data_IF_653550696492
#
_entry.id   IF_653550696492
#
_cell.length_a   1.000
_cell.length_b   1.000
_cell.length_c   1.000
_cell.angle_alpha   90.00
_cell.angle_beta   90.00
_cell.angle_gamma   90.00
#
_symmetry.space_group_name_H-M   'P 1'
#
loop_
_entity.id
_entity.type
_entity.pdbx_description
1 polymer ?
#
# COMPACT_ATOMS: atom_id res chain seq x y z
N UNK A 1 6.25 -8.07 25.87
CA UNK A 1 5.36 -7.35 26.29
C UNK A 1 4.19 -8.17 25.68
N UNK A 2 3.52 -8.67 25.81
CA UNK A 2 2.79 -9.81 25.57
C UNK A 2 1.67 -9.57 25.26
N UNK A 3 0.96 -9.11 23.89
CA UNK A 3 -0.58 -9.00 23.12
C UNK A 3 -1.53 -10.02 23.19
N UNK A 4 -2.04 -9.94 24.62
CA UNK A 4 -2.86 -10.92 24.56
C UNK A 4 -4.56 -10.43 23.97
N UNK A 5 -5.01 -10.65 22.85
CA UNK A 5 -6.38 -10.47 22.26
C UNK A 5 -7.38 -11.01 22.85
N UNK A 6 -8.07 -10.29 23.45
CA UNK A 6 -8.95 -11.08 24.05
C UNK A 6 -10.45 -10.80 23.27
N UNK A 7 -11.47 -11.82 23.83
CA UNK A 7 -12.45 -12.55 22.96
C UNK A 7 -13.18 -11.89 21.97
N UNK A 8 -13.50 -10.40 22.43
CA UNK A 8 -13.97 -9.69 21.73
C UNK A 8 -13.30 -8.16 20.86
N UNK A 9 -11.46 -8.36 20.78
CA UNK A 9 -10.80 -7.77 20.25
C UNK A 9 -11.37 -7.63 18.49
N UNK A 10 -11.70 -6.90 17.60
CA UNK A 10 -11.45 -6.41 16.34
C UNK A 10 -10.68 -6.52 15.49
N UNK A 11 -9.79 -7.10 14.66
CA UNK A 11 -8.30 -6.80 14.00
C UNK A 11 -8.51 -6.76 12.48
N UNK A 12 -7.84 -5.28 12.04
CA UNK A 12 -7.67 -5.52 10.81
C UNK A 12 -6.55 -5.49 10.04
N UNK A 13 -6.11 -6.02 9.06
CA UNK A 13 -4.97 -6.10 8.19
C UNK A 13 -4.78 -5.47 7.10
N UNK A 14 -3.73 -4.63 7.34
CA UNK A 14 -3.07 -3.50 6.57
C UNK A 14 -1.92 -4.56 5.57
N UNK A 15 -1.83 -3.54 4.03
CA UNK A 15 -0.48 -3.85 3.15
C UNK A 15 0.11 -2.69 3.11
N UNK A 16 1.26 -3.02 3.05
CA UNK A 16 2.43 -1.48 2.65
C UNK A 16 2.00 -1.42 1.38
N UNK A 17 2.31 -0.11 0.79
CA UNK A 17 2.51 0.45 -0.64
C UNK A 17 4.25 0.53 -0.72
N UNK A 18 4.08 1.47 -1.88
CA UNK A 18 5.58 1.48 -2.32
C UNK A 18 6.42 2.60 -1.52
N UNK A 19 7.71 2.14 -1.46
CA UNK A 19 8.84 2.79 -0.09
C UNK A 19 9.32 2.16 0.64
N UNK A 20 8.52 0.46 0.98
CA UNK A 20 8.60 -0.26 2.23
C UNK A 20 9.87 -1.12 1.02
N UNK A 21 10.23 -1.99 -0.32
CA UNK A 21 11.02 -2.34 -0.50
C UNK A 21 12.63 -2.37 -0.05
N UNK A 22 13.08 -3.55 0.05
CA UNK A 22 13.79 -3.49 0.82
C UNK A 22 14.77 -4.26 -0.48
N UNK A 23 16.24 -4.98 -0.44
CA UNK A 23 16.91 -5.93 -1.41
C UNK A 23 17.08 -7.16 -0.06
N UNK A 24 16.96 -8.30 -0.16
CA UNK A 24 16.56 -9.03 0.36
C UNK A 24 15.16 -9.63 1.10
N UNK A 25 14.32 -9.13 0.75
CA UNK A 25 12.89 -8.89 1.48
C UNK A 25 12.23 -9.98 0.85
N UNK A 26 11.63 -11.06 1.58
CA UNK A 26 10.91 -12.29 1.24
C UNK A 26 12.35 -13.26 1.20
N UNK A 27 13.43 -13.47 1.33
CA UNK A 27 14.25 -14.04 1.13
C UNK A 27 13.82 -15.04 2.29
N UNK A 28 14.22 -15.29 3.46
CA UNK A 28 14.14 -16.10 4.57
C UNK A 28 12.36 -16.43 4.34
N UNK A 29 11.56 -15.99 4.17
CA UNK A 29 10.40 -17.32 3.79
C UNK A 29 10.22 -17.66 2.62
N UNK A 30 10.88 -17.83 0.87
CA UNK A 30 11.80 -18.29 0.03
C UNK A 30 12.11 -19.40 0.81
N UNK A 31 12.65 -19.50 1.47
CA UNK A 31 13.79 -20.64 2.10
C UNK A 31 13.27 -21.31 2.77
N UNK A 32 12.03 -21.04 3.84
CA UNK A 32 11.73 -21.40 5.06
C UNK A 32 10.56 -22.01 4.83
N UNK A 33 9.46 -21.73 4.16
CA UNK A 33 7.97 -21.85 4.00
C UNK A 33 7.67 -22.57 2.45
N UNK A 34 7.09 -23.37 2.56
CA UNK A 34 6.75 -24.09 1.22
C UNK A 34 5.54 -23.12 0.44
N UNK A 35 4.58 -22.47 1.81
CA UNK A 35 3.35 -21.69 0.60
C UNK A 35 3.51 -20.26 0.19
N UNK A 36 5.42 -19.64 1.46
CA UNK A 36 5.46 -18.56 0.73
C UNK A 36 5.78 -18.67 -1.05
N UNK A 37 6.92 -19.49 -0.77
CA UNK A 37 7.52 -20.08 -2.31
C UNK A 37 6.61 -20.66 -3.20
N UNK A 38 5.80 -21.14 -2.92
CA UNK A 38 4.76 -21.09 -4.03
C UNK A 38 3.68 -19.65 -4.26
N UNK A 39 3.89 -18.74 -3.43
CA UNK A 39 3.31 -16.92 -4.25
C UNK A 39 4.62 -16.55 -4.46
N UNK A 40 6.14 -16.68 -4.86
CA UNK A 40 6.80 -16.44 -5.43
C UNK A 40 6.73 -17.08 -6.60
N UNK A 41 6.76 -18.05 -6.41
CA UNK A 41 6.71 -19.29 -7.92
C UNK A 41 5.33 -18.31 -9.04
N UNK A 42 3.97 -18.18 -7.92
CA UNK A 42 3.12 -17.91 -9.03
C UNK A 42 3.24 -16.50 -9.58
N UNK A 43 3.83 -15.50 -9.08
CA UNK A 43 4.04 -14.24 -9.38
C UNK A 43 5.40 -14.21 -10.41
N UNK A 44 6.14 -15.32 -10.68
CA UNK A 44 7.44 -15.07 -11.56
C UNK A 44 6.55 -15.50 -13.02
N UNK A 45 6.12 -16.78 -12.34
CA UNK A 45 5.03 -17.44 -13.65
C UNK A 45 4.00 -16.46 -14.57
N UNK A 46 3.47 -15.78 -13.41
CA UNK A 46 2.52 -14.67 -13.76
C UNK A 46 3.16 -13.84 -14.58
N UNK A 47 4.34 -13.69 -14.36
CA UNK A 47 4.63 -11.56 -14.92
C UNK A 47 5.72 -12.35 -16.35
N UNK A 48 6.36 -13.75 -16.60
CA UNK A 48 7.01 -14.40 -17.06
C UNK A 48 8.55 -13.62 -17.37
N UNK A 49 9.07 -13.49 -16.11
CA UNK A 49 10.42 -13.28 -15.22
C UNK A 49 10.65 -13.36 -13.96
N UNK A 50 11.61 -12.78 -13.96
CA UNK A 50 12.41 -13.99 -12.27
C UNK A 50 12.10 -12.89 -11.14
N UNK A 51 11.17 -12.08 -10.83
CA UNK A 51 10.77 -10.71 -10.23
C UNK A 51 11.72 -10.85 -8.82
N UNK A 52 11.24 -12.27 -8.10
CA UNK A 52 12.08 -13.34 -7.15
C UNK A 52 13.46 -12.72 -6.94
N UNK A 53 14.43 -12.64 -8.06
CA UNK A 53 16.01 -12.65 -7.93
C UNK A 53 15.81 -11.14 -8.11
N UNK A 54 15.14 -10.15 -8.20
CA UNK A 54 15.47 -9.06 -8.19
C UNK A 54 14.87 -8.15 -6.65
N UNK A 55 14.00 -8.99 -6.20
CA UNK A 55 13.77 -8.94 -4.68
C UNK A 55 15.07 -9.27 -3.65
N UNK A 56 15.76 -10.60 -4.14
CA UNK A 56 16.81 -11.08 -2.83
C UNK A 56 17.80 -10.62 -3.59
N UNK A 57 18.53 -10.52 -4.35
CA UNK A 57 19.48 -10.09 -4.99
C UNK A 57 19.91 -8.66 -5.62
N UNK A 58 18.74 -7.90 -5.89
CA UNK A 58 18.78 -6.48 -6.26
C UNK A 58 19.25 -6.63 -7.58
N UNK A 59 19.75 -5.49 -8.36
CA UNK A 59 20.22 -4.55 -7.38
C UNK A 59 18.93 -3.58 -7.05
N UNK A 60 19.54 -2.49 -6.06
CA UNK A 60 18.67 -1.84 -5.43
C UNK A 60 18.14 -0.48 -6.50
N UNK A 61 18.63 -0.34 -7.79
CA UNK A 61 17.63 0.86 -8.39
C UNK A 61 16.83 0.09 -9.11
N UNK A 62 17.36 -1.13 -9.95
CA UNK A 62 16.01 -1.80 -10.33
C UNK A 62 14.85 -2.47 -9.29
N UNK A 63 15.13 -3.02 -8.27
CA UNK A 63 13.94 -2.98 -7.28
C UNK A 63 13.20 -1.73 -6.91
N UNK A 64 13.62 -0.40 -7.43
CA UNK A 64 13.27 0.98 -7.20
C UNK A 64 12.18 0.89 -8.04
N UNK A 65 12.33 0.78 -8.78
CA UNK A 65 11.56 0.83 -10.49
C UNK A 65 10.17 0.42 -10.21
N UNK A 66 8.96 1.68 -10.14
CA UNK A 66 7.78 1.00 -9.99
C UNK A 66 7.00 -0.18 -10.62
N UNK A 67 7.82 -0.98 -11.58
CA UNK A 67 7.23 -1.94 -12.38
C UNK A 67 8.11 -3.32 -11.58
N UNK A 68 9.01 -3.27 -10.70
CA UNK A 68 9.58 -4.23 -10.03
C UNK A 68 8.97 -4.11 -8.50
N UNK A 69 8.78 -2.91 -7.67
CA UNK A 69 8.65 -2.53 -6.77
C UNK A 69 6.89 -2.53 -6.24
N UNK A 70 6.45 -2.45 -7.45
CA UNK A 70 4.69 -2.87 -6.87
C UNK A 70 4.67 -4.37 -6.58
N UNK A 71 5.00 -4.94 -8.17
CA UNK A 71 4.70 -6.89 -7.85
C UNK A 71 5.64 -7.33 -6.63
N UNK A 72 6.80 -6.39 -6.43
CA UNK A 72 7.25 -7.38 -4.90
C UNK A 72 7.39 -7.08 -4.00
N UNK A 73 6.47 -5.78 -3.51
CA UNK A 73 6.08 -5.31 -2.10
C UNK A 73 4.48 -6.17 -1.43
N UNK A 74 3.83 -7.01 -3.20
CA UNK A 74 2.82 -7.57 -2.96
C UNK A 74 3.15 -8.79 -3.18
N UNK A 75 3.76 -9.22 -3.49
CA UNK A 75 4.54 -10.92 -3.52
C UNK A 75 4.93 -11.43 -2.16
N UNK A 76 5.76 -10.37 -1.82
CA UNK A 76 6.38 -10.51 -0.10
C UNK A 76 5.53 -10.33 0.82
N UNK A 77 3.92 -9.58 0.68
CA UNK A 77 3.03 -9.63 1.67
C UNK A 77 1.97 -10.72 1.35
N UNK A 78 1.83 -11.07 0.05
CA UNK A 78 1.26 -12.25 -0.01
C UNK A 78 1.66 -13.61 0.63
N UNK A 79 3.06 -13.30 0.13
CA UNK A 79 3.98 -14.54 1.10
C UNK A 79 3.99 -14.68 2.42
N UNK A 80 4.20 -13.85 3.29
CA UNK A 80 3.88 -13.61 4.64
C UNK A 80 2.36 -14.05 5.05
N UNK A 81 1.24 -13.70 4.22
CA UNK A 81 0.33 -14.44 4.61
C UNK A 81 -0.05 -16.20 4.53
N UNK A 82 0.37 -16.28 3.39
CA UNK A 82 1.02 -18.21 3.02
C UNK A 82 1.70 -18.69 3.62
N UNK A 83 2.70 -17.92 4.22
CA UNK A 83 3.68 -18.55 5.53
C UNK A 83 3.03 -18.31 7.00
N UNK A 84 1.96 -17.57 7.04
CA UNK A 84 1.03 -17.64 8.45
C UNK A 84 0.11 -18.76 8.52
N UNK A 85 -0.19 -18.71 7.20
CA UNK A 85 -1.39 -20.02 7.32
C UNK A 85 -0.75 -21.25 7.01
N UNK A 86 0.77 -21.68 6.92
CA UNK A 86 1.48 -22.72 6.91
C UNK A 86 1.82 -22.91 8.70
N UNK A 87 2.39 -21.85 9.09
CA UNK A 87 3.56 -22.17 10.46
C UNK A 87 2.75 -21.41 11.64
N UNK A 88 1.00 -21.28 11.97
CA UNK A 88 0.05 -20.99 12.73
C UNK A 88 -0.63 -22.03 12.89
N UNK A 89 -1.20 -22.03 14.19
CA UNK A 89 -2.57 -22.74 13.92
C UNK A 89 -4.02 -21.68 13.79
N UNK A 90 -4.83 -22.41 13.30
CA UNK A 90 -6.00 -21.37 12.71
C UNK A 90 -6.44 -20.48 13.62
N UNK A 91 -6.35 -20.68 15.26
CA UNK A 91 -6.94 -20.42 16.37
C UNK A 91 -5.95 -18.76 16.50
N UNK A 92 -5.01 -18.91 16.05
CA UNK A 92 -3.96 -17.93 16.02
C UNK A 92 -4.03 -17.10 15.50
N UNK A 93 -4.22 -17.10 14.22
CA UNK A 93 -4.99 -16.20 12.85
C UNK A 93 -6.15 -15.39 13.21
N UNK A 94 -6.04 -14.14 13.19
CA UNK A 94 -7.28 -13.34 13.94
C UNK A 94 -8.07 -13.28 12.66
N UNK A 95 -8.83 -13.98 12.67
CA UNK A 95 -10.29 -13.38 11.51
C UNK A 95 -10.09 -11.80 11.86
N UNK A 96 -9.72 -11.26 9.92
CA UNK A 96 -9.78 -9.93 9.91
C UNK A 96 -11.32 -9.42 9.91
N UNK A 97 -11.69 -8.36 10.50
CA UNK A 97 -13.43 -7.68 10.42
C UNK A 97 -12.60 -6.73 9.30
N UNK A 98 -11.74 -6.19 8.84
CA UNK A 98 -11.39 -5.26 7.55
C UNK A 98 -10.30 -5.34 7.26
N UNK A 99 -10.13 -5.34 6.35
CA UNK A 99 -8.30 -5.15 5.49
C UNK A 99 -8.56 -3.56 5.00
N UNK A 100 -7.32 -3.14 4.77
CA UNK A 100 -6.86 -1.70 4.13
C UNK A 100 -5.08 -2.04 3.43
N UNK A 101 -5.16 -1.48 2.28
CA UNK A 101 -4.14 -1.48 1.89
C UNK A 101 -3.89 0.18 1.18
N UNK A 102 -1.76 1.00 1.81
CA UNK A 102 -1.64 1.84 0.81
C UNK A 102 -1.36 1.94 -0.15
N UNK A 103 -2.21 2.91 -1.28
CA UNK A 103 -2.51 2.69 -2.99
C UNK A 103 -1.70 0.88 -3.47
N UNK A 104 -0.93 0.75 -3.51
CA UNK A 104 -0.87 -0.77 -4.15
C UNK A 104 -1.05 -1.95 -3.32
N UNK A 105 -1.13 -1.15 -1.89
CA UNK A 105 -1.89 -2.21 -0.79
C UNK A 105 -3.04 -2.39 -0.74
N UNK A 106 -3.24 -1.58 -1.59
CA UNK A 106 -5.14 -2.18 -1.75
C UNK A 106 -5.11 -3.23 -2.89
N UNK A 107 -4.27 -3.18 -3.55
CA UNK A 107 -4.31 -4.55 -4.95
C UNK A 107 -3.96 -5.96 -3.84
N UNK A 108 -3.06 -5.62 -2.73
CA UNK A 108 -2.55 -6.67 -2.19
C UNK A 108 -3.74 -7.22 -1.26
N UNK A 109 -4.53 -6.24 -0.37
CA UNK A 109 -5.51 -6.40 0.36
C UNK A 109 -6.78 -7.06 -0.59
N UNK A 110 -7.00 -6.55 -1.97
CA UNK A 110 -7.96 -7.54 -2.47
C UNK A 110 -8.37 -8.92 -2.99
N UNK A 111 -6.39 -9.20 -3.04
CA UNK A 111 -6.06 -10.46 -3.27
C UNK A 111 -5.97 -11.46 -1.89
N UNK A 112 -5.74 -10.84 -0.94
CA UNK A 112 -5.80 -11.15 0.85
C UNK A 112 -7.03 -11.99 0.81
N UNK A 113 -8.13 -10.44 0.15
CA UNK A 113 -9.62 -11.18 1.07
C UNK A 113 -10.02 -11.88 -0.08
N UNK A 114 -9.25 -12.88 -1.17
CA UNK A 114 -9.86 -13.30 -2.38
C UNK A 114 -10.50 -12.91 -3.33
N UNK A 115 -10.65 -11.47 -3.26
CA UNK A 115 -10.92 -11.08 -4.84
C UNK A 115 -10.46 -11.39 -5.83
N UNK A 116 -9.55 -11.21 -6.15
CA UNK A 116 -8.25 -11.64 -7.12
C UNK A 116 -7.55 -13.04 -7.18
N UNK A 117 -7.47 -13.65 -7.49
CA UNK A 117 -5.75 -14.68 -7.68
C UNK A 117 -4.63 -14.35 -7.58
N UNK A 118 -3.52 -14.53 -7.04
CA UNK A 118 -2.41 -14.19 -7.48
C UNK A 118 -2.08 -13.87 -8.61
N UNK A 119 -1.88 -14.61 -9.41
CA UNK A 119 -2.18 -14.48 -11.02
C UNK A 119 -2.67 -13.39 -11.03
N UNK A 120 -3.96 -13.03 -10.88
CA UNK A 120 -4.54 -11.91 -11.84
C UNK A 120 -4.18 -10.82 -11.08
N UNK A 121 -3.83 -10.51 -9.73
CA UNK A 121 -3.26 -9.00 -9.26
C UNK A 121 -1.68 -9.01 -9.26
N UNK A 122 -1.20 -10.06 -9.71
CA UNK A 122 0.11 -9.93 -10.20
C UNK A 122 0.52 -9.25 -11.66
N UNK A 123 -0.54 -9.55 -12.49
CA UNK A 123 -0.25 -8.86 -13.72
C UNK A 123 -0.82 -7.74 -13.82
N UNK A 124 -2.26 -7.18 -12.87
CA UNK A 124 -2.47 -6.09 -12.57
C UNK A 124 -1.50 -5.06 -12.43
N UNK A 125 -0.72 -5.70 -10.92
CA UNK A 125 -0.20 -4.55 -10.52
C UNK A 125 1.37 -4.28 -11.35
N UNK A 126 1.43 -5.40 -12.06
CA UNK A 126 2.40 -5.06 -12.82
C UNK A 126 2.37 -4.25 -14.00
N UNK A 127 1.02 -3.90 -14.97
CA UNK A 127 0.52 -3.22 -15.87
C UNK A 127 -0.24 -1.90 -15.41
N UNK A 128 -0.58 -2.11 -13.93
CA UNK A 128 -0.28 -0.37 -12.87
C UNK A 128 0.78 0.32 -13.37
N UNK A 129 2.01 -0.47 -12.95
CA UNK A 129 3.05 -0.25 -12.55
C UNK A 129 3.57 0.30 -13.95
N UNK A 130 3.43 -0.28 -15.23
CA UNK A 130 3.67 0.32 -16.30
C UNK A 130 3.14 1.29 -16.68
N UNK A 131 1.65 1.39 -16.92
CA UNK A 131 1.03 2.42 -16.96
C UNK A 131 1.74 4.08 -15.95
N UNK A 132 1.90 3.81 -15.08
CA UNK A 132 2.11 5.05 -14.27
C UNK A 132 3.91 5.21 -15.03
N UNK A 133 4.50 4.31 -15.55
CA UNK A 133 5.53 4.76 -15.71
C UNK A 133 5.72 5.20 -16.71
N UNK A 134 4.50 4.93 -17.59
CA UNK A 134 4.37 5.38 -19.26
C UNK A 134 4.07 7.31 -18.87
N UNK A 135 3.10 7.26 -17.57
CA UNK A 135 2.55 8.92 -17.50
C UNK A 135 3.59 9.07 -16.69
N UNK A 136 4.73 8.97 -16.09
CA UNK A 136 5.70 10.08 -15.82
C UNK A 136 6.88 10.10 -16.52
N UNK A 137 6.96 9.36 -17.69
CA UNK A 137 7.97 9.59 -19.12
C UNK A 137 7.09 10.80 -19.59
N UNK A 138 5.86 10.67 -19.56
CA UNK A 138 5.31 11.87 -20.64
C UNK A 138 4.97 12.80 -20.05
N UNK A 139 4.79 12.97 -18.64
CA UNK A 139 4.85 13.65 -17.88
C UNK A 139 5.72 13.89 -16.65
N UNK A 140 7.00 14.46 -16.43
CA UNK A 140 7.69 14.43 -15.36
C UNK A 140 7.34 15.11 -14.24
N UNK A 141 7.66 14.57 -13.22
CA UNK A 141 6.86 15.42 -12.14
C UNK A 141 7.93 14.20 -10.78
N UNK A 142 7.10 14.91 -9.80
CA UNK A 142 7.90 14.67 -8.09
C UNK A 142 6.87 14.62 -7.11
N UNK A 143 7.13 14.48 -6.14
CA UNK A 143 6.50 13.99 -4.99
C UNK A 143 6.94 14.72 -3.68
N UNK A 144 6.51 15.20 -2.72
CA UNK A 144 7.26 15.99 -1.27
C UNK A 144 6.54 15.88 -0.36
N UNK A 145 6.75 15.14 0.90
CA UNK A 145 5.78 14.85 2.44
C UNK A 145 6.22 16.20 3.16
N UNK A 146 5.08 17.04 3.19
CA UNK A 146 4.82 17.78 4.63
C UNK A 146 4.63 17.60 5.82
N UNK A 147 5.22 17.79 6.72
CA UNK A 147 4.70 17.76 8.03
C UNK A 147 4.60 19.36 8.99
N UNK A 148 3.37 18.99 9.64
CA UNK A 148 3.13 20.19 10.76
C UNK A 148 2.15 21.23 10.08
N UNK A 149 1.83 20.93 8.69
CA UNK A 149 0.68 21.67 8.32
C UNK A 149 -0.59 21.17 8.08
N UNK A 150 -1.69 21.55 8.44
CA UNK A 150 -3.02 20.83 8.09
C UNK A 150 -3.83 20.80 6.72
N UNK A 151 -4.52 20.11 6.42
CA UNK A 151 -4.81 19.84 4.96
C UNK A 151 -5.30 20.89 4.27
N UNK A 152 -6.55 21.75 5.20
CA UNK A 152 -6.86 23.12 4.01
C UNK A 152 -5.98 23.78 4.22
N UNK A 153 -4.53 24.06 4.98
CA UNK A 153 -3.48 25.05 4.28
C UNK A 153 -2.77 24.29 3.12
N UNK A 154 -2.77 22.82 3.12
CA UNK A 154 -1.92 22.23 1.99
C UNK A 154 -2.59 22.08 0.76
N UNK A 155 -4.08 22.06 1.04
CA UNK A 155 -4.70 22.39 -0.48
C UNK A 155 -4.91 23.67 -0.79
N UNK A 156 -4.71 24.74 -0.17
CA UNK A 156 -4.42 26.62 -0.64
C UNK A 156 -3.15 26.11 -1.40
N UNK A 157 -1.97 25.42 -1.01
CA UNK A 157 -1.08 25.42 -1.20
C UNK A 157 -1.00 24.91 -2.64
N UNK A 158 -1.15 23.84 -2.60
CA UNK A 158 -1.08 22.75 -4.19
C UNK A 158 -2.76 23.54 -5.14
N UNK A 159 -3.45 23.97 -4.82
CA UNK A 159 -4.07 25.05 -5.62
C UNK A 159 -2.95 26.54 -6.57
N UNK A 160 -2.20 27.26 -5.29
CA UNK A 160 -1.84 28.31 -5.80
C UNK A 160 -0.20 27.72 -6.39
N UNK A 161 0.33 26.57 -5.95
CA UNK A 161 1.27 26.26 -6.75
C UNK A 161 1.25 25.41 -8.37
N UNK A 162 -0.06 25.00 -8.41
CA UNK A 162 -0.50 23.67 -9.56
C UNK A 162 0.01 22.54 -8.94
N UNK A 163 -0.05 22.29 -7.78
CA UNK A 163 0.43 20.76 -7.02
C UNK A 163 -0.55 20.37 -6.94
N UNK A 164 -0.92 18.86 -6.57
CA UNK A 164 -1.76 18.19 -6.15
C UNK A 164 -1.52 17.59 -4.53
N UNK A 165 -2.72 17.48 -3.78
CA UNK A 165 -2.25 16.46 -2.38
C UNK A 165 -2.90 15.37 -2.96
N UNK A 166 -1.95 14.28 -2.36
CA UNK A 166 -1.48 12.98 -2.78
C UNK A 166 -1.76 12.45 -1.99
N UNK A 167 -1.81 11.96 -1.07
CA UNK A 167 -1.87 11.45 0.42
C UNK A 167 -1.64 12.53 1.72
N UNK A 168 -3.25 11.59 2.22
CA UNK A 168 -3.09 12.23 3.69
C UNK A 168 -2.98 11.08 4.22
N UNK A 169 -1.61 10.96 4.77
CA UNK A 169 -1.54 10.07 5.93
C UNK A 169 -1.59 10.09 7.17
N UNK A 170 -1.32 11.16 7.55
CA UNK A 170 -1.91 11.54 9.26
C UNK A 170 -2.07 12.73 9.24
N UNK A 171 -2.98 13.38 10.81
CA UNK A 171 -3.30 14.79 11.22
C UNK A 171 -2.33 15.42 10.40
N UNK A 172 -0.81 15.17 10.40
CA UNK A 172 0.67 15.94 10.56
C UNK A 172 1.59 15.51 9.43
N UNK A 173 1.18 14.55 8.51
CA UNK A 173 1.79 14.12 7.38
C UNK A 173 0.91 13.85 6.26
N UNK A 174 1.07 15.05 5.03
CA UNK A 174 0.26 14.82 3.65
C UNK A 174 1.75 15.23 2.64
N UNK A 175 1.43 14.75 1.85
CA UNK A 175 2.41 14.34 0.80
C UNK A 175 1.07 15.18 -0.69
N UNK A 176 2.20 15.88 -1.35
CA UNK A 176 1.85 16.52 -2.71
C UNK A 176 2.37 16.13 -3.60
N UNK A 177 1.87 15.98 -5.31
CA UNK A 177 3.01 16.16 -5.99
C UNK A 177 2.93 16.45 -7.16
N UNK A 178 2.90 16.85 -8.62
CA UNK A 178 2.71 17.81 -9.53
C UNK A 178 4.09 17.63 -10.12
N UNK A 179 4.16 18.63 -10.82
CA UNK A 179 5.37 19.02 -11.71
C UNK A 179 6.23 19.37 -11.30
N UNK A 180 7.94 19.03 -11.32
CA UNK A 180 9.09 19.05 -10.62
C UNK A 180 9.13 21.05 -9.93
N UNK A 181 8.63 21.79 -10.90
CA UNK A 181 9.08 22.56 -10.55
C UNK A 181 7.72 23.55 -9.55
N UNK A 182 6.43 22.53 -9.50
CA UNK A 182 5.39 23.03 -9.23
C UNK A 182 5.62 23.00 -7.41
N UNK A 183 6.49 21.57 -7.37
CA UNK A 183 6.63 21.04 -6.34
C UNK A 183 7.32 21.91 -5.27
N UNK A 184 8.44 21.74 -6.27
CA UNK A 184 9.43 22.84 -5.09
C UNK A 184 9.52 24.07 -4.99
N UNK A 185 8.39 24.78 -5.89
CA UNK A 185 6.90 26.20 -5.23
C UNK A 185 6.57 25.99 -4.44
N UNK A 186 5.53 24.65 -4.39
CA UNK A 186 4.94 24.12 -2.88
C UNK A 186 5.55 24.01 -1.75
N UNK A 187 6.92 23.02 -1.93
CA UNK A 187 7.64 22.67 -0.98
C UNK A 187 8.07 24.60 0.23
N UNK A 188 8.62 25.41 -0.84
CA UNK A 188 8.90 26.91 -0.56
C UNK A 188 7.61 27.22 0.36
N UNK A 189 6.48 27.35 -0.29
CA UNK A 189 5.45 28.22 0.43
C UNK A 189 4.89 27.11 1.52
N UNK A 190 5.34 25.97 1.95
CA UNK A 190 4.94 25.38 2.86
C UNK A 190 6.28 25.41 3.94
N UNK A 191 7.52 25.74 3.81
CA UNK A 191 8.04 25.78 4.64
C UNK A 191 8.06 27.38 5.45
N UNK A 192 7.76 28.48 4.30
CA UNK A 192 7.35 29.85 5.01
C UNK A 192 6.15 29.70 5.66
N UNK A 193 4.82 28.81 5.23
CA UNK A 193 3.55 28.81 5.77
C UNK A 193 3.99 28.07 7.63
N UNK A 194 5.38 27.57 8.10
CA UNK A 194 5.20 27.51 9.01
C UNK A 194 5.63 25.64 9.29
N UNK A 195 5.49 24.84 8.11
CA UNK A 195 5.50 23.40 8.08
C UNK A 195 7.01 23.11 8.91
N UNK A 196 6.94 22.13 10.03
CA UNK A 196 7.90 21.41 10.52
C UNK A 196 9.07 20.82 9.92
N UNK A 197 8.87 20.29 9.02
CA UNK A 197 9.17 19.58 8.02
C UNK A 197 8.71 19.55 6.35
N UNK A 198 10.04 19.52 5.32
CA UNK A 198 9.61 19.68 3.93
C UNK A 198 10.50 18.57 3.67
N UNK A 199 10.34 17.34 2.94
CA UNK A 199 10.59 16.25 2.68
C UNK A 199 10.94 15.80 1.23
N UNK A 200 11.63 16.15 0.01
CA UNK A 200 11.20 15.57 -1.21
C UNK A 200 11.33 14.01 -1.14
N UNK A 201 10.64 13.54 -1.59
CA UNK A 201 10.94 11.79 -2.00
C UNK A 201 11.83 11.30 -3.05
N UNK A 202 12.09 10.50 -2.99
CA UNK A 202 12.87 9.58 -4.19
C UNK A 202 12.08 8.61 -4.64
N UNK A 203 11.33 9.30 -5.65
CA UNK A 203 10.23 8.54 -6.76
C UNK A 203 10.34 8.97 -7.74
N UNK A 204 9.56 8.34 -8.62
CA UNK A 204 9.51 8.57 -9.91
C UNK A 204 8.94 9.33 -10.76
N UNK A 205 7.51 10.08 -10.01
CA UNK A 205 6.80 10.48 -10.58
C UNK A 205 6.08 11.13 -9.86
N UNK A 206 4.91 12.01 -10.29
CA UNK A 206 3.84 12.65 -9.48
C UNK A 206 2.21 11.26 -9.56
N UNK A 207 2.73 10.55 -8.09
CA UNK A 207 1.37 9.54 -8.58
C UNK A 207 0.52 10.56 -7.81
N UNK A 208 -1.33 9.43 -7.70
CA UNK A 208 -2.04 10.06 -7.11
C UNK A 208 -2.66 11.36 -7.74
N UNK A 209 -2.35 11.79 -8.73
CA UNK A 209 -2.63 13.24 -9.58
C UNK A 209 -3.46 13.40 -11.29
N UNK A 210 -3.55 14.35 -11.06
CA UNK A 210 -3.96 14.47 -12.40
C UNK A 210 -2.92 14.13 -13.49
N UNK A 211 -1.53 13.76 -13.34
CA UNK A 211 -0.45 13.85 -13.96
C UNK A 211 -0.59 12.11 -13.87
N UNK A 212 -1.29 11.67 -13.62
CA UNK A 212 -1.65 9.90 -14.04
C UNK A 212 -2.41 9.50 -14.85
N UNK A 213 -3.94 10.81 -15.02
CA UNK A 213 -5.02 10.60 -15.70
C UNK A 213 -4.79 9.44 -16.87
N UNK A 214 -3.73 9.65 -17.45
CA UNK A 214 -3.49 9.39 -19.08
C UNK A 214 -3.25 7.46 -18.51
N UNK A 215 -3.01 6.67 -17.22
CA UNK A 215 -2.76 5.47 -17.13
C UNK A 215 -4.01 4.69 -17.15
N UNK A 216 -5.09 5.76 -16.95
CA UNK A 216 -6.50 5.29 -16.18
C UNK A 216 -7.07 4.04 -17.71
N UNK A 217 -6.82 4.90 -19.16
CA UNK A 217 -7.22 3.89 -19.99
C UNK A 217 -6.77 2.33 -20.55
N UNK A 218 -5.57 2.51 -20.05
CA UNK A 218 -5.18 1.58 -20.26
C UNK A 218 -5.06 0.41 -18.91
N UNK A 219 -5.57 1.12 -17.48
CA UNK A 219 -5.92 0.59 -16.56
C UNK A 219 -6.86 0.05 -16.76
N UNK A 220 -8.50 0.81 -17.07
CA UNK A 220 -9.43 -0.24 -17.26
C UNK A 220 -9.49 -1.28 -18.42
N UNK A 221 -8.76 -1.31 -19.39
CA UNK A 221 -8.58 -2.43 -20.16
C UNK A 221 -8.36 -3.49 -19.11
N UNK A 222 -6.89 -3.65 -18.74
CA UNK A 222 -6.61 -4.78 -17.96
C UNK A 222 -7.40 -5.16 -17.02
N UNK A 223 -8.08 -4.21 -16.36
CA UNK A 223 -9.35 -4.57 -15.38
C UNK A 223 -10.75 -5.12 -15.98
N UNK A 224 -10.95 -5.08 -17.36
CA UNK A 224 -11.69 -5.50 -17.60
C UNK A 224 -11.63 -7.36 -18.52
N UNK A 225 -10.48 -7.77 -18.29
CA UNK A 225 -9.68 -9.17 -18.35
C UNK A 225 -9.29 -10.29 -17.24
N UNK A 226 -9.99 -9.14 -16.01
CA UNK A 226 -9.89 -10.06 -14.56
C UNK A 226 -11.25 -10.44 -14.33
N UNK A 227 -11.33 -11.52 -13.72
CA UNK A 227 -12.48 -12.02 -13.01
C UNK A 227 -12.06 -10.90 -11.27
N UNK A 228 -13.24 -10.55 -11.15
CA UNK A 228 -13.39 -9.87 -9.73
C UNK A 228 -14.24 -10.73 -8.86
N UNK A 229 -14.20 -11.34 -7.68
CA UNK A 229 -14.94 -12.34 -6.70
C UNK A 229 -15.24 -11.04 -6.07
N UNK A 230 -16.59 -11.60 -5.20
CA UNK A 230 -17.28 -10.49 -3.89
C UNK A 230 -15.87 -10.83 -3.08
N UNK A 231 -15.74 -9.71 -2.22
CA UNK A 231 -14.98 -10.02 -1.40
C UNK A 231 -15.60 -10.85 0.12
N UNK A 232 -14.76 -11.59 0.58
CA UNK A 232 -14.83 -12.65 1.98
C UNK A 232 -14.57 -11.57 3.38
N UNK A 233 -13.77 -10.26 3.18
CA UNK A 233 -13.43 -8.85 3.94
C UNK A 233 -13.88 -8.14 3.29
N UNK A 234 -14.55 -6.93 4.03
CA UNK A 234 -15.06 -5.55 3.12
C UNK A 234 -13.21 -4.57 3.55
N UNK A 235 -12.72 -4.33 2.30
CA UNK A 235 -11.62 -3.54 1.94
C UNK A 235 -12.06 -2.10 2.12
N UNK A 236 -11.18 -1.38 2.91
CA UNK A 236 -11.18 0.22 3.05
C UNK A 236 -10.54 0.39 1.60
N UNK A 237 -11.38 1.43 0.74
CA UNK A 237 -11.34 2.38 -0.59
C UNK A 237 -10.50 3.69 -0.22
N UNK A 238 -9.10 3.59 -0.51
CA UNK A 238 -8.08 4.88 -0.37
C UNK A 238 -9.05 5.61 -0.92
N UNK A 239 -9.18 5.99 -2.00
CA UNK A 239 -10.24 7.39 -2.70
C UNK A 239 -10.97 8.04 -1.77
N UNK A 240 -12.29 6.71 -0.72
CA UNK A 240 -13.46 7.70 -0.37
C UNK A 240 -13.56 6.91 1.63
N UNK A 241 -12.31 6.08 1.47
CA UNK A 241 -12.16 5.77 3.25
C UNK A 241 -13.36 4.91 3.71
N UNK A 242 -14.10 3.89 2.79
CA UNK A 242 -15.51 3.43 3.10
C UNK A 242 -15.25 2.35 2.38
N UNK A 243 -15.73 1.30 2.93
CA UNK A 243 -15.67 -0.30 2.92
C UNK A 243 -16.31 -0.33 1.37
N UNK A 244 -15.53 -1.45 0.82
CA UNK A 244 -16.13 -1.57 -0.91
C UNK A 244 -16.29 -3.38 -0.53
N UNK A 245 -17.54 -3.31 -0.86
CA UNK A 245 -18.49 -4.69 -0.92
C UNK A 245 -18.65 -5.65 -2.18
N UNK A 246 -18.52 -5.04 -2.84
CA UNK A 246 -18.79 -5.84 -4.63
C UNK A 246 -17.67 -5.73 -5.59
N UNK A 247 -17.82 -6.83 -6.27
CA UNK A 247 -16.62 -6.43 -7.73
C UNK A 247 -17.06 -5.25 -8.38
N UNK A 248 -18.27 -4.31 -8.34
CA UNK A 248 -18.44 -3.39 -9.09
C UNK A 248 -17.77 -1.82 -8.05
N UNK A 249 -18.30 -1.73 -7.09
CA UNK A 249 -17.57 -0.78 -6.56
C UNK A 249 -15.74 -0.63 -6.20
N UNK A 250 -15.20 -1.77 -6.31
CA UNK A 250 -13.67 -2.80 -6.28
C UNK A 250 -13.48 -2.13 -7.83
N UNK A 251 -14.20 -2.36 -8.63
CA UNK A 251 -13.59 -1.46 -10.25
C UNK A 251 -13.28 -0.22 -10.46
N UNK A 252 -14.45 0.02 -9.98
CA UNK A 252 -14.39 1.86 -9.80
C UNK A 252 -13.67 2.57 -8.93
N UNK A 253 -13.29 1.83 -8.00
CA UNK A 253 -12.14 2.47 -7.02
C UNK A 253 -11.04 2.39 -7.12
N UNK A 254 -10.69 1.28 -8.00
CA UNK A 254 -9.09 1.02 -8.75
C UNK A 254 -8.88 2.06 -9.98
N UNK A 255 -9.62 2.13 -10.78
CA UNK A 255 -9.72 2.90 -11.75
C UNK A 255 -9.60 4.77 -11.22
N UNK A 256 -10.50 4.69 -10.18
CA UNK A 256 -10.33 6.40 -9.67
C UNK A 256 -8.63 6.65 -8.65
N UNK A 257 -8.47 5.44 -8.08
CA UNK A 257 -7.44 5.25 -7.32
C UNK A 257 -6.20 6.18 -7.91
N UNK A 258 -5.92 5.34 -8.98
CA UNK A 258 -4.70 5.62 -9.70
C UNK A 258 -4.16 7.42 -9.71
N UNK A 259 -5.26 8.16 -9.73
CA UNK A 259 -4.69 9.35 -10.23
C UNK A 259 -5.50 10.43 -9.05
N UNK A 260 -6.22 9.74 -7.48
CA UNK A 260 -7.13 10.49 -7.17
C UNK A 260 -6.26 9.92 -5.38
N UNK A 261 -6.46 10.92 -4.49
CA UNK A 261 -5.88 11.49 -3.16
C UNK A 261 -5.93 9.86 -2.61
N UNK A 262 -4.95 9.33 -1.58
CA UNK A 262 -5.00 8.67 -0.69
C UNK A 262 -5.44 8.83 0.80
N UNK A 263 -6.46 8.69 0.92
CA UNK A 263 -6.97 8.71 2.27
C UNK A 263 -6.88 8.27 3.42
N UNK A 264 -5.56 7.76 3.65
CA UNK A 264 -4.88 7.10 4.50
C UNK A 264 -5.41 7.08 6.06
N UNK A 265 -5.47 8.21 6.32
CA UNK A 265 -5.49 8.73 7.78
C UNK A 265 -7.23 8.76 7.69
N UNK A 266 -8.45 8.87 7.04
CA UNK A 266 -9.74 8.57 7.30
C UNK A 266 -9.97 7.03 7.12
N UNK A 267 -9.13 6.49 6.43
CA UNK A 267 -9.48 5.16 5.99
C UNK A 267 -9.39 3.79 7.22
N UNK A 268 -7.77 4.99 8.20
CA UNK A 268 -7.71 4.15 9.63
C UNK A 268 -8.72 4.53 10.72
N UNK A 269 -8.92 5.99 11.10
CA UNK A 269 -10.10 6.65 11.64
C UNK A 269 -11.41 5.88 11.27
N UNK A 270 -11.46 5.67 10.12
CA UNK A 270 -13.01 4.46 9.95
C UNK A 270 -12.92 3.42 10.80
N UNK A 271 -11.90 2.40 10.38
CA UNK A 271 -11.62 1.74 11.42
C UNK A 271 -11.80 1.37 12.75
N UNK A 272 -11.30 2.93 13.04
CA UNK A 272 -11.41 2.53 14.71
C UNK A 272 -12.33 2.88 15.37
N UNK A 273 -13.37 3.48 14.55
CA UNK A 273 -14.77 3.72 14.93
C UNK A 273 -15.96 2.81 14.55
N UNK A 274 -15.43 1.77 13.62
CA UNK A 274 -15.70 0.52 13.71
C UNK A 274 -15.80 -0.75 14.30
N UNK A 275 -14.65 0.09 15.49
CA UNK A 275 -14.69 -0.84 16.53
C UNK A 275 -13.24 -1.81 16.57
N UNK A 276 -12.32 -1.55 15.36
CA UNK A 276 -11.05 -1.92 15.20
C UNK A 276 -10.18 -2.12 16.59
N UNK A 277 -9.41 -2.71 17.14
CA UNK A 277 -8.34 -1.98 18.13
C UNK A 277 -7.26 -2.55 18.07
N UNK A 278 -7.05 -3.61 17.03
CA UNK A 278 -5.78 -4.41 16.97
C UNK A 278 -5.87 -4.14 15.00
N UNK A 279 -4.39 -3.90 14.72
CA UNK A 279 -3.71 -3.56 13.44
C UNK A 279 -2.64 -4.69 13.30
N UNK A 280 -2.90 -5.72 12.16
CA UNK A 280 -1.62 -6.45 11.57
C UNK A 280 -0.65 -5.45 9.97
N UNK A 281 0.24 -5.23 10.47
CA UNK A 281 0.59 -4.55 8.85
C UNK A 281 1.46 -6.15 8.59
N UNK A 282 1.30 -6.27 7.25
CA UNK A 282 1.43 -7.71 6.58
C UNK A 282 2.03 -7.36 5.71
N UNK A 283 3.84 -7.68 5.44
CA UNK A 283 4.63 -7.26 4.49
C UNK A 283 6.00 -6.78 4.37
N UNK A 284 6.47 -6.23 3.73
CA UNK A 284 7.75 -5.62 4.04
C UNK A 284 7.54 -3.99 5.23
N UNK A 285 8.85 -3.34 5.98
CA UNK A 285 8.30 -2.49 6.67
C UNK A 285 7.60 -2.62 7.62
N UNK A 286 7.83 -1.02 8.03
CA UNK A 286 6.51 -0.77 9.69
C UNK A 286 6.03 0.80 9.05
N UNK A 287 6.17 0.97 7.92
CA UNK A 287 5.35 2.60 7.72
C UNK A 287 4.00 2.47 7.81
N UNK A 288 3.05 2.13 7.99
CA UNK A 288 1.45 1.54 8.39
C UNK A 288 1.73 1.55 9.82
N UNK A 289 2.69 0.69 10.32
CA UNK A 289 1.98 1.25 11.77
C UNK A 289 2.68 2.05 12.42
N UNK A 290 4.17 2.96 11.90
CA UNK A 290 4.07 4.28 12.23
C UNK A 290 3.01 5.75 11.97
N UNK A 291 2.14 5.15 10.73
CA UNK A 291 0.87 5.94 10.75
C UNK A 291 0.12 5.63 11.56
N UNK A 292 -0.60 4.60 11.57
CA UNK A 292 -1.33 4.41 12.62
C UNK A 292 -1.22 4.61 14.17
N UNK A 293 0.22 4.45 15.05
CA UNK A 293 0.31 4.94 16.25
C UNK A 293 0.18 6.57 16.08
N UNK A 294 0.67 7.51 15.11
CA UNK A 294 0.15 8.80 14.81
C UNK A 294 -1.15 9.16 14.81
N UNK A 295 -2.02 8.13 14.11
CA UNK A 295 -3.37 8.81 14.64
C UNK A 295 -3.83 7.75 15.87
N UNK A 296 -4.17 6.96 16.16
CA UNK A 296 -4.15 6.66 17.63
C UNK A 296 -3.09 5.95 18.33
N UNK A 297 -2.76 6.70 19.16
CA UNK A 297 -1.77 6.25 20.29
C UNK A 297 -2.27 4.87 20.87
N UNK A 298 -3.20 5.07 21.12
CA UNK A 298 -3.55 3.50 22.05
C UNK A 298 -4.43 2.29 21.02
N UNK A 299 -3.92 2.60 19.44
CA UNK A 299 -4.61 1.28 18.74
C UNK A 299 -3.27 0.03 19.08
N UNK A 300 -3.37 -0.70 18.59
CA UNK A 300 -2.42 -2.40 19.33
C UNK A 300 -1.69 -2.01 17.89
N UNK A 301 -0.46 -2.57 17.16
CA UNK A 301 -0.43 -2.81 16.18
C UNK A 301 0.95 -3.54 16.30
N UNK A 302 0.89 -4.74 15.51
CA UNK A 302 1.65 -5.54 15.30
C UNK A 302 2.18 -5.59 13.49
N UNK A 303 3.42 -6.10 13.26
CA UNK A 303 4.49 -6.32 12.01
C UNK A 303 4.19 -7.69 11.81
N UNK A 304 4.08 -8.25 10.52
CA UNK A 304 4.40 -9.42 10.20
C UNK A 304 5.61 -9.10 8.95
N UNK A 305 6.50 -9.04 8.79
CA UNK A 305 7.65 -9.00 7.58
C UNK A 305 8.01 -10.10 7.45
N UNK A 306 8.62 -11.48 8.07
CA UNK A 306 9.19 -12.49 7.82
C UNK A 306 9.05 -13.78 8.92
N UNK A 307 9.79 -14.66 8.87
CA UNK A 307 9.46 -15.79 9.53
C UNK A 307 9.77 -15.67 11.46
N UNK A 308 10.43 -15.14 11.56
CA UNK A 308 10.71 -14.78 12.92
C UNK A 308 9.35 -13.91 13.58
N UNK A 309 8.95 -12.97 12.92
CA UNK A 309 8.08 -12.17 13.12
C UNK A 309 6.40 -13.16 13.16
N UNK A 310 6.13 -14.09 12.33
CA UNK A 310 5.87 -14.94 12.03
C UNK A 310 5.82 -15.91 13.37
N UNK A 311 6.51 -16.74 13.62
CA UNK A 311 6.37 -17.60 14.88
C UNK A 311 6.83 -16.97 16.29
N UNK A 312 7.11 -15.64 16.32
CA UNK A 312 6.77 -14.60 17.79
C UNK A 312 5.54 -14.48 17.88
N UNK A 313 4.29 -14.23 17.10
CA UNK A 313 2.86 -13.99 17.00
C UNK A 313 1.82 -15.07 17.52
N UNK A 314 2.69 -16.38 17.10
CA UNK A 314 1.88 -17.55 17.75
C UNK A 314 2.18 -17.72 18.64
N UNK A 315 2.91 -17.11 19.92
CA UNK A 315 3.76 -17.03 21.05
C UNK A 315 2.93 -15.52 21.86
N UNK A 316 2.11 -15.39 21.64
CA UNK A 316 1.42 -14.21 22.25
C UNK A 316 -0.25 -14.33 22.13
#
# INVERSE_FOLDING_TARGET
MTLTFGSNSKTAFLFPGQGAQVVGMGLELYERSGAAKDVFGKVDEALGRPLSKILFEGPEDELRETINAQPGIMAVSLACVGAMNENLDKDDIPDPVLMAGHSLGEYTALAAAGVLSVKDAALLVQKRGELMQEACDSNPGTMAAILGLDEMTLEEIARESGTFVSNINTEEQIVISGGKMAVARAMDMASARGAKKVIPLRVGGAFHSGLMESAKAGLIEALNNVEFVEPNVPIIANCTAQPLKSAEEIRGELIRQIASCVQWKRSVDFMIRSGVTNFLEIGPGKALAGMVKRIDRNANISNISDLESILAFSKN
#
